data_IF_860165945467
#
_entry.id   IF_860165945467
#
_cell.length_a   1.000
_cell.length_b   1.000
_cell.length_c   1.000
_cell.angle_alpha   90.00
_cell.angle_beta   90.00
_cell.angle_gamma   90.00
#
_symmetry.space_group_name_H-M   'P 1'
#
loop_
_entity.id
_entity.type
_entity.pdbx_description
1 polymer ?
#
# COMPACT_ATOMS: atom_id res chain seq x y z
N UNK A 1 10.65 -15.58 19.49
CA UNK A 1 10.54 -14.28 18.84
C UNK A 1 9.36 -13.79 19.79
N UNK A 2 9.06 -12.65 20.27
CA UNK A 2 7.68 -12.20 20.59
C UNK A 2 7.09 -12.08 19.42
N UNK A 3 5.79 -12.65 19.52
CA UNK A 3 4.84 -12.36 18.31
C UNK A 3 4.43 -10.55 18.18
N UNK A 4 4.62 -10.16 16.88
CA UNK A 4 3.99 -9.04 16.74
C UNK A 4 2.99 -8.99 16.74
N UNK A 5 1.68 -8.17 17.74
CA UNK A 5 0.61 -8.11 18.67
C UNK A 5 -0.24 -8.35 17.33
N UNK A 6 -0.80 -8.95 16.76
CA UNK A 6 -2.08 -9.08 15.43
C UNK A 6 -2.90 -8.35 16.20
N UNK A 7 -2.92 -7.25 14.78
CA UNK A 7 -3.60 -5.97 15.11
C UNK A 7 -5.17 -6.34 14.29
N UNK A 8 -5.97 -5.82 14.10
CA UNK A 8 -7.11 -5.59 13.45
C UNK A 8 -6.81 -5.61 12.25
N UNK A 9 -6.12 -5.47 11.46
CA UNK A 9 -5.41 -5.71 9.85
C UNK A 9 -5.22 -6.79 9.75
N UNK A 10 -4.59 -7.62 11.01
CA UNK A 10 -3.75 -9.07 10.47
C UNK A 10 -5.21 -9.91 10.60
N UNK A 11 -6.19 -9.54 11.08
CA UNK A 11 -7.55 -10.22 11.29
C UNK A 11 -8.23 -9.77 9.98
N UNK A 12 -8.44 -9.05 9.62
CA UNK A 12 -8.91 -8.47 8.34
C UNK A 12 -8.34 -9.27 7.29
N UNK A 13 -7.36 -8.97 6.71
CA UNK A 13 -6.23 -9.97 6.05
C UNK A 13 -6.50 -11.29 6.21
N UNK A 14 -6.75 -12.02 7.47
CA UNK A 14 -6.81 -13.58 6.99
C UNK A 14 -8.34 -13.41 6.99
N UNK A 15 -9.47 -12.93 7.32
CA UNK A 15 -10.79 -13.18 6.78
C UNK A 15 -10.82 -12.56 5.22
N UNK A 16 -10.39 -12.02 4.50
CA UNK A 16 -10.46 -11.45 3.41
C UNK A 16 -9.43 -13.20 2.69
N UNK A 17 -8.91 -13.57 3.20
CA UNK A 17 -8.12 -15.11 2.27
C UNK A 17 -9.13 -15.93 2.71
N UNK A 18 -10.34 -15.75 3.31
CA UNK A 18 -10.90 -17.27 3.35
C UNK A 18 -12.03 -17.28 2.15
N UNK A 19 -12.16 -18.49 1.84
CA UNK A 19 -13.42 -18.77 0.79
C UNK A 19 -14.63 -18.20 0.82
N UNK A 20 -15.63 -17.39 0.18
CA UNK A 20 -16.47 -16.54 0.65
C UNK A 20 -17.26 -17.49 0.77
N UNK A 21 -17.77 -18.64 0.61
CA UNK A 21 -18.61 -20.05 1.12
C UNK A 21 -18.43 -19.73 2.76
N UNK A 22 -17.08 -19.74 2.94
CA UNK A 22 -16.75 -20.31 5.05
C UNK A 22 -16.84 -18.95 4.73
N UNK A 23 -16.70 -17.58 4.87
CA UNK A 23 -17.25 -16.09 5.59
C UNK A 23 -18.50 -16.17 5.84
N UNK A 24 -19.22 -16.72 4.54
CA UNK A 24 -20.44 -16.24 4.74
C UNK A 24 -21.30 -17.32 6.05
N UNK A 25 -20.87 -18.82 5.93
CA UNK A 25 -21.30 -19.67 6.62
C UNK A 25 -20.82 -19.51 8.27
N UNK A 26 -19.11 -18.93 8.45
CA UNK A 26 -18.77 -18.42 9.51
C UNK A 26 -19.70 -17.17 10.21
N UNK A 27 -20.35 -16.43 9.33
CA UNK A 27 -21.12 -15.20 9.90
C UNK A 27 -21.95 -15.76 10.58
N UNK A 28 -22.78 -16.37 10.03
CA UNK A 28 -24.44 -17.39 9.84
C UNK A 28 -24.04 -18.40 11.35
N UNK A 29 -22.73 -18.74 11.39
CA UNK A 29 -22.18 -19.49 12.60
C UNK A 29 -21.76 -18.39 14.22
N UNK A 30 -21.77 -17.41 13.65
CA UNK A 30 -21.18 -16.60 14.72
C UNK A 30 -22.28 -16.30 15.58
N UNK A 31 -23.27 -15.41 14.73
CA UNK A 31 -24.63 -15.39 15.22
C UNK A 31 -25.48 -16.38 15.96
N UNK A 32 -25.63 -17.67 15.05
CA UNK A 32 -26.52 -19.23 15.61
C UNK A 32 -25.45 -19.73 17.82
N UNK A 33 -24.54 -19.06 17.70
CA UNK A 33 -23.56 -19.79 18.37
C UNK A 33 -22.68 -19.01 19.59
N UNK A 34 -22.75 -19.47 21.15
CA UNK A 34 -21.77 -18.85 21.87
C UNK A 34 -20.26 -18.97 21.47
N UNK A 35 -19.56 -18.07 21.19
CA UNK A 35 -18.09 -18.24 20.55
C UNK A 35 -17.26 -18.23 21.51
N UNK A 36 -16.34 -18.51 21.49
CA UNK A 36 -15.14 -18.62 22.49
C UNK A 36 -13.73 -18.09 21.62
N UNK A 37 -12.99 -17.54 22.10
CA UNK A 37 -10.98 -17.79 21.56
C UNK A 37 -10.54 -18.67 22.73
N UNK A 38 -9.09 -18.80 21.88
CA UNK A 38 -7.99 -19.32 22.66
C UNK A 38 -8.72 -21.07 22.96
N UNK A 39 -9.76 -21.13 22.33
CA UNK A 39 -9.93 -22.86 22.01
C UNK A 39 -10.69 -23.25 20.91
N UNK A 40 -10.78 -24.33 20.52
CA UNK A 40 -11.89 -25.10 19.62
C UNK A 40 -13.23 -25.41 20.29
N UNK A 41 -13.42 -25.90 21.05
CA UNK A 41 -14.57 -25.90 22.19
C UNK A 41 -14.42 -26.04 23.53
N UNK A 42 -15.75 -25.24 24.53
CA UNK A 42 -15.31 -25.19 25.46
C UNK A 42 -16.12 -26.12 26.39
N UNK A 43 -15.95 -26.59 27.75
CA UNK A 43 -16.64 -27.73 28.36
C UNK A 43 -18.26 -26.84 28.89
N UNK A 44 -19.26 -25.75 28.32
CA UNK A 44 -20.36 -25.31 28.52
C UNK A 44 -20.89 -25.06 26.88
N UNK A 45 -20.22 -25.57 25.91
CA UNK A 45 -21.26 -25.97 24.43
C UNK A 45 -20.34 -24.74 23.72
N UNK A 46 -19.43 -23.45 24.20
CA UNK A 46 -18.99 -22.79 23.21
C UNK A 46 -17.88 -23.18 22.24
N UNK A 47 -17.81 -22.75 21.38
CA UNK A 47 -17.57 -23.12 20.10
C UNK A 47 -16.23 -21.97 19.58
N UNK A 48 -15.16 -22.59 19.00
CA UNK A 48 -14.20 -21.46 18.00
C UNK A 48 -15.12 -20.59 16.72
N UNK A 49 -15.26 -19.50 16.21
CA UNK A 49 -16.02 -19.37 14.82
C UNK A 49 -15.58 -19.81 13.38
N UNK A 50 -14.33 -20.87 13.65
CA UNK A 50 -14.25 -21.43 12.41
C UNK A 50 -15.10 -22.98 12.47
N UNK A 51 -14.88 -23.47 13.78
CA UNK A 51 -16.27 -24.97 14.05
C UNK A 51 -17.35 -24.31 14.29
N UNK A 52 -17.90 -22.73 14.30
CA UNK A 52 -19.56 -22.48 14.21
C UNK A 52 -19.79 -22.58 12.34
N UNK A 53 -18.63 -22.42 11.44
CA UNK A 53 -18.48 -21.94 10.69
C UNK A 53 -18.46 -23.54 9.58
N UNK A 54 -17.75 -24.48 10.20
CA UNK A 54 -18.10 -26.02 9.81
C UNK A 54 -19.47 -26.17 10.03
N UNK A 55 -19.64 -26.05 11.25
CA UNK A 55 -21.32 -26.29 11.83
C UNK A 55 -22.71 -25.91 10.42
N UNK A 56 -22.23 -24.75 10.04
CA UNK A 56 -22.83 -24.37 8.97
C UNK A 56 -22.77 -25.00 7.39
N UNK A 57 -21.50 -25.87 7.44
CA UNK A 57 -21.27 -26.34 6.53
C UNK A 57 -20.17 -26.13 5.51
N UNK A 58 -19.36 -25.46 5.74
CA UNK A 58 -17.92 -24.74 5.93
C UNK A 58 -16.69 -26.04 5.64
N UNK A 59 -15.94 -26.25 4.80
CA UNK A 59 -15.05 -27.54 5.01
C UNK A 59 -13.46 -26.69 4.79
N UNK A 60 -13.20 -25.63 5.27
CA UNK A 60 -12.00 -25.03 5.33
C UNK A 60 -11.36 -25.18 6.65
N UNK A 61 -10.26 -25.79 6.64
CA UNK A 61 -8.73 -25.59 7.81
C UNK A 61 -7.93 -24.42 7.58
N UNK A 62 -8.73 -23.28 7.65
CA UNK A 62 -7.54 -22.32 7.60
C UNK A 62 -6.61 -21.85 9.10
N UNK A 63 -5.67 -22.33 9.19
CA UNK A 63 -4.91 -21.63 10.64
C UNK A 63 -4.95 -20.71 10.75
N UNK A 64 -4.29 -19.97 9.82
CA UNK A 64 -3.64 -17.93 9.86
C UNK A 64 -5.25 -17.68 10.23
N UNK A 65 -6.40 -17.63 10.06
CA UNK A 65 -7.36 -16.93 10.64
C UNK A 65 -7.22 -17.47 12.43
N UNK A 66 -7.51 -18.52 12.72
CA UNK A 66 -7.44 -19.08 14.24
C UNK A 66 -6.23 -18.13 14.70
N UNK A 67 -5.11 -18.76 14.37
CA UNK A 67 -3.58 -17.33 14.95
C UNK A 67 -4.19 -15.43 14.89
N UNK A 68 -5.01 -15.48 14.17
CA UNK A 68 -4.92 -13.87 13.77
C UNK A 68 -6.06 -13.49 15.07
N UNK A 69 -7.22 -14.13 14.77
CA UNK A 69 -8.35 -14.29 15.91
C UNK A 69 -7.85 -14.19 17.73
N UNK A 70 -7.07 -15.45 17.75
CA UNK A 70 -6.71 -15.15 18.90
C UNK A 70 -5.72 -14.41 19.19
N UNK A 71 -5.06 -14.14 18.79
CA UNK A 71 -4.16 -13.05 18.45
C UNK A 71 -4.70 -11.53 18.74
N UNK A 72 -5.78 -11.32 17.72
CA UNK A 72 -6.24 -9.67 17.85
C UNK A 72 -7.42 -9.98 19.47
N UNK A 73 -7.92 -10.42 19.93
CA UNK A 73 -8.38 -10.92 21.02
C UNK A 73 -6.98 -10.95 22.45
N UNK A 74 -6.14 -11.17 22.03
CA UNK A 74 -5.27 -11.79 23.17
C UNK A 74 -5.57 -12.65 24.11
N UNK A 75 -5.96 -13.88 23.21
CA UNK A 75 -6.18 -14.81 24.16
C UNK A 75 -5.12 -15.92 24.85
N UNK A 76 -5.15 -15.70 25.63
CA UNK A 76 -4.22 -16.53 26.55
C UNK A 76 -4.93 -18.18 27.26
N UNK A 77 -5.87 -18.15 27.35
CA UNK A 77 -6.91 -19.05 27.94
C UNK A 77 -8.01 -19.20 27.03
N UNK A 78 -8.85 -20.41 27.07
CA UNK A 78 -10.57 -20.82 26.49
C UNK A 78 -10.97 -18.98 27.14
N UNK A 79 -11.86 -18.44 26.46
CA UNK A 79 -12.92 -17.53 27.21
C UNK A 79 -13.77 -17.65 25.86
N UNK A 80 -15.15 -16.96 26.85
CA UNK A 80 -15.69 -16.54 25.88
C UNK A 80 -15.16 -14.95 25.27
N UNK A 81 -15.88 -14.92 23.85
CA UNK A 81 -15.44 -13.58 23.11
C UNK A 81 -16.33 -12.40 23.33
N UNK A 82 -16.13 -11.58 23.56
CA UNK A 82 -16.74 -9.91 24.06
C UNK A 82 -17.92 -9.35 23.07
N UNK A 83 -18.16 -8.64 23.42
CA UNK A 83 -19.77 -8.19 22.75
C UNK A 83 -18.43 -6.65 21.51
N UNK A 84 -17.57 -6.54 22.20
CA UNK A 84 -16.57 -6.03 21.22
C UNK A 84 -15.90 -6.34 20.12
N UNK A 85 -15.20 -7.73 20.51
CA UNK A 85 -14.44 -8.93 19.56
C UNK A 85 -15.68 -9.04 18.76
N UNK A 86 -16.88 -9.63 19.25
CA UNK A 86 -17.87 -10.05 17.95
C UNK A 86 -18.49 -9.07 17.07
N UNK A 87 -18.61 -7.89 17.61
CA UNK A 87 -19.32 -6.69 16.45
C UNK A 87 -18.06 -6.54 15.53
N UNK A 88 -16.35 -6.32 16.09
CA UNK A 88 -15.28 -6.51 14.98
C UNK A 88 -15.47 -7.38 14.03
N UNK A 89 -15.52 -8.82 14.17
CA UNK A 89 -15.48 -9.74 13.52
C UNK A 89 -16.95 -10.34 12.77
N UNK A 90 -17.84 -9.58 13.27
CA UNK A 90 -19.25 -9.95 12.03
C UNK A 90 -18.70 -8.19 11.16
N UNK A 91 -18.38 -7.32 11.90
CA UNK A 91 -18.36 -6.37 10.79
C UNK A 91 -17.27 -6.60 9.54
N UNK A 92 -16.37 -6.94 9.66
CA UNK A 92 -15.09 -7.55 8.79
C UNK A 92 -15.51 -8.43 7.95
N UNK A 93 -16.37 -9.41 8.57
CA UNK A 93 -17.22 -10.91 7.64
C UNK A 93 -18.02 -10.20 6.62
N UNK A 94 -18.87 -9.05 6.93
CA UNK A 94 -19.85 -7.94 6.39
C UNK A 94 -19.08 -7.49 5.03
N UNK A 95 -18.23 -6.65 5.69
CA UNK A 95 -17.48 -5.89 4.92
C UNK A 95 -17.01 -6.49 3.71
N UNK A 96 -16.18 -7.89 4.11
CA UNK A 96 -15.46 -8.66 3.24
C UNK A 96 -16.17 -9.42 2.60
N UNK A 97 -17.43 -9.92 2.65
CA UNK A 97 -18.81 -9.87 1.65
C UNK A 97 -19.54 -9.60 1.25
N UNK A 98 -19.81 -8.10 1.23
CA UNK A 98 -20.09 -6.97 0.42
C UNK A 98 -19.13 -6.24 -0.87
N UNK A 99 -17.51 -6.22 -0.17
CA UNK A 99 -16.50 -6.11 -1.56
C UNK A 99 -16.41 -6.77 -2.42
N UNK A 100 -17.00 -8.19 -2.20
CA UNK A 100 -17.09 -9.38 -3.42
C UNK A 100 -18.38 -9.22 -4.12
N UNK A 101 -19.64 -9.04 -3.27
CA UNK A 101 -20.41 -8.45 -4.40
C UNK A 101 -20.19 -7.06 -5.50
N UNK A 102 -19.44 -6.45 -5.19
CA UNK A 102 -19.21 -5.04 -5.41
C UNK A 102 -18.12 -5.52 -6.28
N UNK A 103 -17.09 -6.61 -6.23
CA UNK A 103 -15.75 -6.81 -7.39
C UNK A 103 -16.81 -7.26 -8.58
N UNK A 104 -17.60 -6.44 -9.21
CA UNK A 104 -18.04 -5.62 -10.49
C UNK A 104 -16.39 -6.66 -11.02
N UNK A 105 -16.66 -7.64 -12.38
CA UNK A 105 -15.14 -8.55 -12.61
C UNK A 105 -14.33 -6.95 -13.54
N UNK A 106 -13.62 -6.74 -12.45
CA UNK A 106 -12.50 -5.68 -12.68
C UNK A 106 -11.68 -6.35 -14.13
N UNK A 107 -11.63 -7.84 -14.07
CA UNK A 107 -10.87 -8.09 -15.52
C UNK A 107 -11.89 -7.91 -16.44
N UNK A 108 -12.86 -8.46 -16.78
CA UNK A 108 -13.75 -7.92 -17.70
C UNK A 108 -14.11 -6.05 -18.15
N UNK A 109 -13.55 -5.72 -17.34
CA UNK A 109 -13.43 -3.91 -17.23
C UNK A 109 -12.14 -3.43 -18.22
N UNK A 110 -11.34 -4.32 -17.37
CA UNK A 110 -9.79 -4.17 -17.99
C UNK A 110 -9.45 -4.37 -19.02
N UNK A 111 -10.39 -5.72 -19.72
CA UNK A 111 -10.11 -6.49 -21.18
C UNK A 111 -10.57 -5.84 -22.00
N UNK A 112 -12.45 -5.03 -21.83
CA UNK A 112 -13.41 -4.24 -22.58
C UNK A 112 -12.13 -2.97 -22.87
N UNK A 113 -11.52 -1.93 -21.67
CA UNK A 113 -10.71 -1.04 -21.83
C UNK A 113 -9.83 -1.28 -22.58
N UNK A 114 -8.66 -2.28 -22.77
CA UNK A 114 -7.95 -2.64 -23.67
C UNK A 114 -8.09 -3.14 -25.10
N UNK A 115 -9.18 -3.78 -25.16
CA UNK A 115 -10.30 -3.78 -26.49
C UNK A 115 -9.94 -2.61 -26.91
N UNK A 116 -10.62 -1.23 -26.87
CA UNK A 116 -11.23 -0.15 -26.69
C UNK A 116 -9.87 0.63 -27.42
N UNK A 117 -9.12 0.61 -26.07
CA UNK A 117 -7.58 1.22 -26.71
C UNK A 117 -6.76 0.76 -28.18
N UNK A 118 -6.98 -0.66 -27.93
CA UNK A 118 -6.07 -1.36 -29.09
C UNK A 118 -7.24 -0.99 -30.55
N UNK A 119 -8.29 -1.22 -30.90
CA UNK A 119 -9.22 -0.36 -31.89
C UNK A 119 -9.03 1.01 -32.21
N UNK A 120 -8.62 1.76 -31.32
CA UNK A 120 -8.76 3.10 -31.07
C UNK A 120 -7.11 3.19 -32.08
N UNK A 121 -6.06 2.31 -31.72
CA UNK A 121 -5.14 2.60 -31.82
C UNK A 121 -4.72 2.25 -33.29
N UNK A 122 -5.55 1.24 -33.84
CA UNK A 122 -5.34 0.99 -35.47
C UNK A 122 -6.13 1.66 -35.99
N UNK A 123 -7.20 2.58 -35.56
CA UNK A 123 -7.71 3.27 -36.16
C UNK A 123 -7.27 4.79 -36.57
N UNK A 124 -6.36 5.50 -35.21
CA UNK A 124 -5.40 6.40 -35.26
C UNK A 124 -4.36 5.94 -36.68
N UNK A 125 -3.55 4.92 -36.41
CA UNK A 125 -2.72 4.41 -37.20
C UNK A 125 -3.33 4.23 -38.82
N UNK A 126 -4.45 3.32 -39.29
CA UNK A 126 -4.82 3.98 -40.16
C UNK A 126 -5.51 5.66 -41.39
N UNK A 127 -5.96 5.96 -39.78
CA UNK A 127 -6.18 7.55 -40.56
C UNK A 127 -4.65 7.89 -40.67
N UNK A 128 -3.51 7.88 -39.92
CA UNK A 128 -2.18 8.41 -40.21
C UNK A 128 -1.43 8.14 -41.54
N UNK A 129 -1.73 6.48 -41.76
CA UNK A 129 -1.42 6.21 -43.22
C UNK A 129 -2.17 6.67 -44.30
N UNK A 130 -3.66 6.61 -44.22
CA UNK A 130 -4.54 7.49 -45.18
C UNK A 130 -4.16 8.71 -45.52
N UNK A 131 -3.85 9.60 -44.47
CA UNK A 131 -3.25 10.83 -44.73
C UNK A 131 -1.85 11.32 -45.45
N UNK A 132 -1.47 10.12 -45.18
CA UNK A 132 0.33 10.03 -46.40
C UNK A 132 -0.08 10.16 -47.50
N UNK A 133 -1.06 9.44 -48.15
CA UNK A 133 -1.77 8.95 -49.62
C UNK A 133 -2.26 9.91 -49.96
N UNK A 134 -3.22 11.24 -49.13
CA UNK A 134 -3.48 12.07 -49.99
C UNK A 134 -2.44 13.30 -49.86
N UNK A 135 -1.52 13.54 -49.23
CA UNK A 135 -0.50 14.51 -48.82
C UNK A 135 0.40 13.78 -49.76
N UNK A 136 0.64 13.30 -50.94
CA UNK A 136 1.09 13.27 -52.36
C UNK A 136 0.67 14.01 -53.43
N UNK A 137 -0.18 14.85 -53.12
CA UNK A 137 -0.69 15.45 -54.27
C UNK A 137 -1.23 17.32 -54.35
N UNK A 138 -0.52 17.67 -53.15
CA UNK A 138 -1.04 19.01 -52.69
C UNK A 138 0.28 19.95 -52.43
N UNK A 139 1.68 19.33 -52.62
CA UNK A 139 2.53 19.72 -51.63
C UNK A 139 3.39 21.41 -52.64
N UNK A 140 2.35 22.47 -52.81
CA UNK A 140 2.54 23.33 -52.99
C UNK A 140 1.53 24.82 -52.95
N UNK A 141 1.51 24.74 -51.40
CA UNK A 141 0.88 25.73 -51.02
C UNK A 141 0.86 26.12 -49.33
N UNK A 142 1.70 27.16 -48.81
CA UNK A 142 1.02 28.12 -47.46
C UNK A 142 1.31 26.89 -46.23
N UNK A 143 2.07 27.64 -45.21
CA UNK A 143 1.92 27.99 -44.24
C UNK A 143 0.57 28.24 -43.58
N UNK A 144 0.50 27.37 -42.64
CA UNK A 144 -0.80 27.40 -42.02
C UNK A 144 -0.78 26.49 -40.64
N UNK A 145 0.00 27.67 -39.61
CA UNK A 145 -0.04 27.61 -38.21
C UNK A 145 -1.16 26.80 -37.49
N UNK A 146 -0.51 25.60 -37.24
CA UNK A 146 -0.74 24.32 -36.33
C UNK A 146 -1.01 24.98 -34.64
N UNK A 147 -2.02 25.71 -34.83
CA UNK A 147 -2.05 25.94 -33.03
C UNK A 147 -3.31 24.93 -32.94
N UNK A 148 -2.71 23.24 -32.59
CA UNK A 148 -3.80 22.67 -31.86
C UNK A 148 -3.11 22.52 -30.35
N UNK A 149 -4.39 23.13 -29.50
CA UNK A 149 -4.64 22.62 -28.22
C UNK A 149 -4.29 21.44 -27.65
N UNK A 150 -3.25 21.18 -27.18
CA UNK A 150 -2.41 19.79 -26.66
C UNK A 150 -3.28 20.19 -24.77
N UNK A 151 -4.17 19.02 -25.04
CA UNK A 151 -4.16 18.79 -23.30
C UNK A 151 -3.44 18.46 -22.50
N UNK A 152 -2.95 18.88 -21.81
CA UNK A 152 -1.86 18.84 -20.89
C UNK A 152 -0.70 19.79 -20.64
N UNK A 153 -0.45 20.07 -19.23
CA UNK A 153 0.38 21.45 -18.95
C UNK A 153 1.93 21.19 -20.00
N UNK A 154 2.25 22.55 -20.80
CA UNK A 154 3.87 22.16 -21.24
C UNK A 154 4.79 21.59 -20.66
N UNK A 155 5.64 21.22 -21.20
CA UNK A 155 6.90 20.43 -20.60
C UNK A 155 7.74 22.12 -20.33
N UNK A 156 7.21 22.56 -18.82
CA UNK A 156 8.07 23.32 -18.18
C UNK A 156 9.34 23.12 -17.63
N UNK A 157 9.90 22.09 -18.03
CA UNK A 157 11.66 21.60 -17.38
C UNK A 157 12.76 22.62 -17.82
N UNK A 158 12.50 23.52 -18.92
CA UNK A 158 13.86 24.54 -18.86
C UNK A 158 13.68 25.38 -18.00
N UNK A 159 12.44 25.74 -18.20
CA UNK A 159 11.77 26.61 -17.13
C UNK A 159 12.18 27.30 -15.70
N UNK A 160 11.87 25.76 -15.40
CA UNK A 160 11.93 25.49 -13.61
C UNK A 160 13.32 25.31 -13.65
N UNK A 161 14.06 24.83 -14.42
CA UNK A 161 15.16 24.10 -14.18
C UNK A 161 16.30 25.49 -12.89
N UNK A 162 16.05 26.32 -13.11
CA UNK A 162 16.61 27.72 -12.38
C UNK A 162 16.23 27.54 -10.58
N UNK A 163 15.30 26.91 -11.06
CA UNK A 163 14.48 27.79 -9.07
C UNK A 163 15.17 26.30 -8.40
N UNK A 164 15.50 26.71 -7.01
CA UNK A 164 16.21 25.99 -5.88
C UNK A 164 14.54 25.19 -5.43
N UNK A 165 14.92 23.92 -5.42
CA UNK A 165 13.89 22.70 -5.31
C UNK A 165 13.49 22.24 -6.05
N UNK A 166 13.48 22.61 -7.48
CA UNK A 166 12.67 21.84 -8.43
C UNK A 166 12.41 20.79 -9.09
N UNK A 167 13.46 20.10 -8.17
CA UNK A 167 13.35 18.16 -8.54
C UNK A 167 12.37 17.60 -7.43
N UNK A 168 12.20 18.54 -6.96
CA UNK A 168 10.82 17.99 -6.03
C UNK A 168 8.87 17.98 -6.64
N UNK A 169 9.27 19.21 -7.60
CA UNK A 169 7.79 19.85 -8.01
C UNK A 169 7.92 19.18 -9.67
N UNK A 170 8.39 18.35 -10.15
CA UNK A 170 8.31 17.85 -11.31
C UNK A 170 7.76 16.41 -11.61
N UNK A 171 6.52 16.62 -12.37
CA UNK A 171 5.14 16.00 -12.69
C UNK A 171 5.67 14.63 -13.74
N UNK A 172 6.19 13.54 -13.07
CA UNK A 172 7.17 12.67 -14.11
C UNK A 172 5.50 11.97 -14.80
N UNK A 173 5.50 12.00 -16.07
CA UNK A 173 4.94 11.14 -16.88
C UNK A 173 4.66 9.71 -17.44
N UNK A 174 5.91 9.05 -17.22
CA UNK A 174 6.26 7.96 -16.84
C UNK A 174 7.21 7.15 -16.20
N UNK A 175 6.96 5.88 -15.94
CA UNK A 175 7.79 5.72 -14.39
C UNK A 175 9.38 5.81 -14.79
N UNK A 176 9.95 5.24 -15.91
CA UNK A 176 11.19 5.20 -16.03
C UNK A 176 12.17 6.34 -16.10
N UNK A 177 11.39 7.53 -16.52
CA UNK A 177 12.12 8.77 -15.90
C UNK A 177 12.07 9.15 -14.63
N UNK A 178 11.56 8.43 -13.75
CA UNK A 178 11.44 9.06 -12.28
C UNK A 178 12.31 8.24 -11.85
N UNK A 179 12.37 6.65 -12.23
CA UNK A 179 13.58 5.64 -12.12
C UNK A 179 14.77 6.58 -11.92
N UNK A 180 15.43 7.02 -13.32
CA UNK A 180 16.74 8.02 -13.36
C UNK A 180 16.80 8.51 -12.86
N UNK A 181 15.58 9.93 -12.45
CA UNK A 181 15.36 10.84 -11.98
C UNK A 181 16.01 10.60 -10.30
N UNK A 182 15.59 9.74 -9.92
CA UNK A 182 16.01 9.15 -8.24
C UNK A 182 17.43 8.60 -8.23
N UNK A 183 17.73 8.02 -9.55
CA UNK A 183 18.78 6.82 -9.57
C UNK A 183 20.38 8.77 -10.12
N UNK A 184 20.07 9.60 -10.26
CA UNK A 184 20.88 10.75 -10.46
C UNK A 184 21.10 11.58 -9.26
N UNK A 185 19.83 11.82 -8.65
CA UNK A 185 19.55 12.40 -6.90
C UNK A 185 20.28 11.53 -5.98
N UNK A 186 20.61 9.98 -6.12
CA UNK A 186 21.27 9.10 -5.41
C UNK A 186 22.79 9.41 -5.79
N UNK A 187 23.13 9.71 -6.87
CA UNK A 187 24.51 9.27 -7.41
C UNK A 187 25.23 11.42 -6.96
N UNK A 188 23.95 11.92 -6.93
CA UNK A 188 24.96 13.96 -6.80
C UNK A 188 24.89 13.44 -4.93
N UNK A 189 23.99 12.99 -4.19
CA UNK A 189 24.01 12.93 -2.82
C UNK A 189 25.57 12.04 -2.30
N UNK A 190 25.54 10.85 -2.85
CA UNK A 190 26.95 10.44 -2.66
C UNK A 190 27.89 11.42 -3.23
N UNK A 191 27.99 11.98 -4.16
CA UNK A 191 29.38 12.88 -4.30
C UNK A 191 29.01 13.85 -3.43
N UNK A 192 28.53 14.65 -2.63
CA UNK A 192 28.46 15.51 -1.92
C UNK A 192 28.79 15.27 -0.12
N UNK A 193 28.55 13.64 -0.35
CA UNK A 193 29.08 13.37 1.35
C UNK A 193 30.13 13.43 1.82
N UNK A 194 31.26 12.93 0.20
CA UNK A 194 32.29 12.20 0.69
C UNK A 194 33.43 13.63 1.07
N UNK A 195 33.09 14.82 0.45
CA UNK A 195 33.31 15.80 0.72
C UNK A 195 33.87 16.80 1.92
N UNK A 196 32.54 16.32 2.90
CA UNK A 196 32.37 17.07 3.80
C UNK A 196 32.72 16.00 5.18
N UNK A 197 33.56 14.57 5.46
CA UNK A 197 34.31 14.31 6.58
C UNK A 197 35.66 14.41 6.28
N UNK A 198 36.02 14.81 5.56
CA UNK A 198 37.53 15.12 5.40
C UNK A 198 37.81 16.61 5.92
N UNK A 199 37.60 17.63 6.88
CA UNK A 199 38.46 18.37 7.43
C UNK A 199 38.94 17.72 8.57
N UNK A 200 40.71 18.14 8.43
CA UNK A 200 42.01 18.26 9.80
C UNK A 200 41.43 18.98 10.69
N UNK A 201 41.84 17.94 12.03
CA UNK A 201 41.42 18.96 13.36
C UNK A 201 42.37 20.16 13.42
N UNK A 202 41.52 20.96 14.35
CA UNK A 202 42.59 22.12 15.37
C UNK A 202 42.38 22.00 16.49
N UNK A 203 44.00 21.74 16.76
CA UNK A 203 44.60 21.85 18.28
C UNK A 203 44.37 22.66 19.04
N UNK A 204 43.58 22.34 20.66
CA UNK A 204 43.20 22.80 21.61
C UNK A 204 44.42 23.54 22.15
N UNK A 205 44.62 24.24 22.36
CA UNK A 205 45.77 24.54 23.13
C UNK A 205 45.59 24.55 25.07
N UNK A 206 46.32 23.93 25.91
CA UNK A 206 46.92 23.79 27.27
C UNK A 206 47.06 25.16 27.74
N UNK A 207 46.54 25.35 28.78
CA UNK A 207 46.83 26.75 29.88
C UNK A 207 45.79 26.13 31.02
N UNK A 208 46.06 25.40 32.23
CA UNK A 208 46.51 25.36 33.22
C UNK A 208 45.95 27.13 34.19
N UNK A 209 45.61 26.64 35.23
CA UNK A 209 45.83 26.98 36.49
C UNK A 209 44.57 26.11 37.41
N UNK A 210 45.33 25.61 38.89
CA UNK A 210 45.12 24.90 39.78
C UNK A 210 44.52 25.49 41.06
N UNK A 211 44.52 24.65 42.21
CA UNK A 211 44.25 25.15 43.68
C UNK A 211 43.00 25.61 43.65
N UNK A 212 42.05 25.04 44.85
CA UNK A 212 42.64 24.26 46.20
C UNK A 212 41.26 24.29 47.02
N UNK A 213 41.30 23.27 47.76
CA UNK A 213 40.93 23.33 49.03
C UNK A 213 39.22 22.26 48.77
N UNK A 214 39.11 20.89 49.48
CA UNK A 214 38.68 20.17 50.39
C UNK A 214 39.26 20.87 51.94
N UNK A 215 37.85 20.86 53.30
CA UNK A 215 37.26 19.66 53.38
C UNK A 215 36.17 19.81 54.44
N UNK A 216 35.13 18.92 54.58
CA UNK A 216 34.75 19.12 56.17
C UNK A 216 33.35 19.50 56.31
N UNK A 217 31.90 18.54 56.41
CA UNK A 217 31.16 18.60 57.15
C UNK A 217 30.48 16.80 57.73
N UNK A 218 30.48 16.82 58.73
CA UNK A 218 30.01 16.34 59.94
C UNK A 218 29.16 15.02 59.12
N UNK A 219 29.69 13.92 59.73
CA UNK A 219 29.06 13.07 61.02
C UNK A 219 29.87 11.53 61.71
#
# INVERSE_FOLDING_TARGET
MPSVRASTHDLRSAIDCLPVTTRAAMLDGVRANVIIVGAYVDRRGGVCPMLAAHRQGARTDFLPFARAWDGFTRAKRARRASVRELRVLTSHLESSLLAEEEDVDLGEAIAEHRSLAAQTRIEHTRRRLGTRRRAGLDAESSQAVSVRTRFGDPDRSEELRRRPGWSWLRPFRRLDDYEQAIARAEADAGAGSDAAIRAPGRAEPAADRGAEREPAARA
#
